data_IF_275384033314
#
_entry.id   IF_275384033314
#
_cell.length_a   1.000
_cell.length_b   1.000
_cell.length_c   1.000
_cell.angle_alpha   90.00
_cell.angle_beta   90.00
_cell.angle_gamma   90.00
#
_symmetry.space_group_name_H-M   'P 1'
#
loop_
_entity.id
_entity.type
_entity.pdbx_description
1 polymer ?
#
# COMPACT_ATOMS: atom_id res chain seq x y z
N UNK A 1 46.41 22.26 -72.56
CA UNK A 1 45.78 23.19 -73.18
C UNK A 1 44.92 23.94 -72.60
N UNK A 2 44.84 25.03 -71.69
CA UNK A 2 44.03 26.20 -72.46
C UNK A 2 42.20 25.96 -72.67
N UNK A 3 41.86 26.64 -72.12
CA UNK A 3 40.80 28.11 -72.04
C UNK A 3 39.75 28.47 -71.14
N UNK A 4 39.82 28.85 -70.28
CA UNK A 4 39.21 30.09 -70.09
C UNK A 4 37.64 30.41 -70.19
N UNK A 5 36.82 30.96 -69.83
CA UNK A 5 35.98 31.91 -69.55
C UNK A 5 34.88 31.90 -68.99
N UNK A 6 34.41 32.81 -68.08
CA UNK A 6 34.09 34.02 -67.75
C UNK A 6 31.89 33.92 -67.23
N UNK A 7 31.64 34.02 -66.16
CA UNK A 7 31.17 35.11 -65.79
C UNK A 7 29.51 35.31 -66.21
N UNK A 8 28.27 35.62 -65.66
CA UNK A 8 27.31 36.08 -65.94
C UNK A 8 26.74 36.42 -64.79
N UNK A 9 26.40 37.49 -63.92
CA UNK A 9 25.10 37.55 -63.13
C UNK A 9 23.51 37.82 -63.57
N UNK A 10 22.93 37.44 -63.16
CA UNK A 10 21.78 38.57 -62.84
C UNK A 10 20.77 37.23 -62.90
N UNK A 11 19.06 37.18 -62.12
CA UNK A 11 18.07 37.04 -61.66
C UNK A 11 17.70 36.69 -60.79
N UNK A 12 17.31 37.30 -59.78
CA UNK A 12 16.03 36.99 -58.91
C UNK A 12 14.86 36.87 -59.01
N UNK A 13 14.57 35.80 -58.53
CA UNK A 13 12.84 35.08 -58.47
C UNK A 13 13.24 34.41 -57.12
N UNK A 14 12.41 35.15 -56.24
CA UNK A 14 11.76 34.29 -54.90
C UNK A 14 10.97 33.78 -55.70
N UNK A 15 10.68 32.36 -55.20
CA UNK A 15 9.88 31.48 -55.06
C UNK A 15 9.44 30.97 -53.34
N UNK A 16 8.74 31.36 -52.82
CA UNK A 16 8.15 31.26 -51.49
C UNK A 16 7.91 29.53 -51.20
N UNK A 17 8.36 28.52 -51.00
CA UNK A 17 7.57 27.57 -50.64
C UNK A 17 7.83 27.48 -49.05
N UNK A 18 6.06 27.47 -48.95
CA UNK A 18 5.72 27.35 -47.51
C UNK A 18 5.92 25.80 -47.42
N UNK A 19 6.57 25.51 -46.86
CA UNK A 19 6.87 23.79 -46.24
C UNK A 19 6.09 23.79 -44.98
N UNK A 20 5.22 23.38 -45.31
CA UNK A 20 3.90 23.10 -44.07
C UNK A 20 4.00 21.39 -43.46
N UNK A 21 4.81 21.96 -41.97
CA UNK A 21 5.17 21.15 -41.24
C UNK A 21 4.14 20.41 -40.58
N UNK A 22 2.95 19.96 -41.05
CA UNK A 22 2.34 19.04 -39.60
C UNK A 22 2.89 18.63 -38.76
N UNK A 23 2.59 18.92 -38.10
CA UNK A 23 3.30 18.82 -36.56
C UNK A 23 1.89 17.69 -36.00
N UNK A 24 2.18 16.35 -36.40
CA UNK A 24 1.34 15.17 -35.31
C UNK A 24 1.12 15.83 -34.12
N UNK A 25 0.75 16.78 -33.57
CA UNK A 25 0.53 16.54 -31.75
C UNK A 25 -0.21 15.42 -31.46
N UNK A 26 0.74 14.48 -31.16
CA UNK A 26 -0.02 13.09 -30.30
C UNK A 26 0.31 13.47 -28.87
N UNK A 27 -1.87 13.87 -28.90
CA UNK A 27 -2.23 14.28 -27.47
C UNK A 27 -2.46 13.28 -27.13
N UNK A 28 -1.76 12.40 -26.15
CA UNK A 28 -1.36 12.23 -25.14
C UNK A 28 -2.68 12.17 -24.45
N UNK A 29 -4.29 12.13 -24.57
CA UNK A 29 -5.41 12.33 -23.52
C UNK A 29 -4.60 11.51 -22.11
N UNK A 30 -4.23 11.86 -21.48
CA UNK A 30 -3.95 11.39 -19.96
C UNK A 30 -5.22 11.24 -19.18
N UNK A 31 -6.01 10.33 -19.34
CA UNK A 31 -7.76 10.00 -19.01
C UNK A 31 -6.89 10.18 -17.38
N UNK A 32 -7.13 11.55 -16.98
CA UNK A 32 -7.10 11.74 -15.10
C UNK A 32 -8.09 10.56 -14.66
N UNK A 33 -7.61 9.38 -14.43
CA UNK A 33 -8.54 8.67 -13.49
C UNK A 33 -8.66 9.55 -12.39
N UNK A 34 -10.00 9.88 -12.14
CA UNK A 34 -10.25 10.33 -10.83
C UNK A 34 -9.20 9.62 -9.57
N UNK A 35 -8.54 10.22 -8.66
CA UNK A 35 -8.47 9.06 -7.27
C UNK A 35 -9.65 8.80 -7.00
N UNK A 36 -9.61 7.22 -6.82
CA UNK A 36 -10.24 6.55 -6.16
C UNK A 36 -10.09 7.02 -4.36
N UNK A 37 -11.12 7.93 -4.05
CA UNK A 37 -10.90 8.42 -2.50
C UNK A 37 -10.32 7.47 -1.94
N UNK A 38 -9.04 7.40 -2.08
CA UNK A 38 -8.42 6.49 -0.52
C UNK A 38 -9.16 6.60 0.98
N UNK A 39 -9.41 5.69 1.20
CA UNK A 39 -9.70 6.24 2.66
C UNK A 39 -8.61 6.59 3.40
N UNK A 40 -8.46 7.62 3.65
CA UNK A 40 -7.54 8.10 4.97
C UNK A 40 -7.27 7.30 5.85
N UNK A 41 -5.66 7.27 6.31
CA UNK A 41 -5.46 5.82 7.19
C UNK A 41 -6.39 7.66 8.90
N UNK A 42 -6.91 6.51 9.37
CA UNK A 42 -7.23 7.28 10.52
C UNK A 42 -6.11 7.74 11.11
N UNK A 43 -6.30 9.25 11.17
CA UNK A 43 -4.98 10.71 12.28
C UNK A 43 -5.42 9.96 13.69
N UNK A 44 -4.02 9.76 14.21
CA UNK A 44 -4.35 8.87 15.71
C UNK A 44 -4.46 10.46 16.24
N UNK A 45 -5.96 9.80 16.91
CA UNK A 45 -6.44 10.69 18.07
C UNK A 45 -8.44 10.93 17.43
N UNK A 46 -8.83 10.60 17.18
CA UNK A 46 -10.39 10.37 16.68
C UNK A 46 -10.73 9.05 17.32
N UNK A 47 -10.70 9.12 18.35
CA UNK A 47 -12.08 8.17 19.07
C UNK A 47 -12.54 8.53 19.74
N UNK A 48 -13.92 9.16 19.37
CA UNK A 48 -14.84 10.03 20.29
C UNK A 48 -15.79 8.76 20.93
N UNK A 49 -16.19 9.00 22.16
CA UNK A 49 -16.79 8.14 22.79
C UNK A 49 -18.57 7.73 22.41
N UNK A 50 -18.57 6.82 21.56
CA UNK A 50 -19.76 6.23 21.43
C UNK A 50 -20.66 6.11 22.37
N UNK A 51 -21.83 7.15 22.93
CA UNK A 51 -22.93 6.38 23.93
C UNK A 51 -23.62 6.06 23.08
N UNK A 52 -23.84 4.58 23.44
CA UNK A 52 -24.36 3.44 22.83
C UNK A 52 -26.17 3.95 23.13
N UNK A 53 -27.08 4.47 22.59
CA UNK A 53 -28.44 3.89 23.24
C UNK A 53 -28.96 2.53 22.49
N UNK A 54 -29.36 1.80 23.71
CA UNK A 54 -29.85 0.43 22.95
C UNK A 54 -31.16 0.54 22.09
N UNK A 55 -30.60 0.33 21.15
CA UNK A 55 -31.32 -0.30 20.02
C UNK A 55 -32.45 -1.35 20.16
N UNK A 56 -33.49 -1.37 19.80
CA UNK A 56 -34.22 -2.34 19.75
C UNK A 56 -33.83 -3.98 18.93
N UNK A 57 -33.94 -5.03 18.91
CA UNK A 57 -33.65 -5.83 18.34
C UNK A 57 -34.10 -5.61 16.94
N UNK A 58 -33.54 -5.85 15.78
CA UNK A 58 -34.30 -5.95 14.32
C UNK A 58 -34.83 -7.46 14.39
N UNK A 59 -36.39 -6.55 13.74
CA UNK A 59 -37.00 -7.94 13.44
C UNK A 59 -36.26 -8.97 12.42
N UNK A 60 -36.50 -10.32 12.03
CA UNK A 60 -35.31 -10.89 10.95
C UNK A 60 -36.09 -10.00 9.35
N UNK A 61 -34.96 -9.86 8.85
CA UNK A 61 -35.39 -8.90 7.53
C UNK A 61 -35.25 -10.36 6.77
N UNK A 62 -36.72 -10.04 6.39
CA UNK A 62 -37.47 -10.87 5.23
C UNK A 62 -36.07 -10.71 3.92
N UNK A 63 -35.31 -12.06 3.47
CA UNK A 63 -34.37 -12.05 2.30
C UNK A 63 -34.98 -11.28 1.25
N UNK A 64 -35.21 -10.07 0.88
CA UNK A 64 -34.98 -9.59 -0.18
C UNK A 64 -34.48 -10.74 -1.67
N UNK A 65 -35.77 -11.25 -2.16
CA UNK A 65 -35.34 -11.21 -3.85
C UNK A 65 -33.95 -10.97 -3.95
N UNK A 66 -33.12 -11.31 -4.75
CA UNK A 66 -31.69 -10.56 -5.46
C UNK A 66 -32.59 -10.21 -6.80
N UNK A 67 -32.35 -8.58 -6.99
CA UNK A 67 -32.90 -7.91 -8.13
C UNK A 67 -31.74 -8.59 -8.99
N UNK A 68 -32.46 -8.32 -10.14
CA UNK A 68 -31.60 -9.10 -11.14
C UNK A 68 -30.05 -8.42 -11.37
N UNK A 69 -28.97 -9.05 -11.60
CA UNK A 69 -27.66 -8.57 -11.91
C UNK A 69 -27.72 -8.42 -13.47
N UNK A 70 -27.16 -7.50 -14.01
CA UNK A 70 -26.46 -7.20 -14.77
C UNK A 70 -25.18 -7.52 -14.82
N UNK A 71 -24.05 -7.46 -16.29
CA UNK A 71 -23.01 -7.60 -16.42
C UNK A 71 -22.41 -8.74 -16.17
N UNK A 72 -21.22 -9.49 -15.86
CA UNK A 72 -20.54 -10.85 -15.98
C UNK A 72 -20.12 -10.87 -14.55
N UNK A 73 -20.63 -12.19 -14.26
CA UNK A 73 -20.06 -12.87 -12.74
C UNK A 73 -19.42 -14.04 -12.90
N UNK A 74 -17.88 -13.96 -12.65
CA UNK A 74 -17.51 -15.44 -11.83
C UNK A 74 -17.35 -15.68 -10.58
N UNK A 75 -17.40 -16.88 -10.36
CA UNK A 75 -17.60 -17.90 -8.72
C UNK A 75 -16.75 -18.54 -8.75
N UNK A 76 -16.20 -18.82 -8.11
CA UNK A 76 -15.85 -19.93 -7.48
C UNK A 76 -15.60 -20.10 -6.24
N UNK A 77 -16.35 -21.21 -5.23
CA UNK A 77 -16.08 -21.57 -4.07
C UNK A 77 -15.60 -23.22 -3.76
N UNK A 78 -14.83 -23.31 -2.42
CA UNK A 78 -13.90 -24.43 -2.93
C UNK A 78 -13.69 -24.78 -1.28
N UNK A 79 -14.10 -25.63 -0.58
CA UNK A 79 -13.35 -26.35 0.68
C UNK A 79 -11.53 -26.42 0.99
N UNK A 80 -11.03 -25.87 2.08
CA UNK A 80 -9.85 -26.66 1.62
C UNK A 80 -9.43 -27.13 1.09
N UNK A 81 -9.97 -28.69 1.55
CA UNK A 81 -9.19 -29.88 0.44
C UNK A 81 -9.33 -30.01 -1.09
N UNK A 82 -10.19 -28.80 -1.59
CA UNK A 82 -9.90 -28.36 -2.92
C UNK A 82 -11.36 -28.76 -3.34
N UNK A 83 -12.73 -29.04 -3.03
CA UNK A 83 -13.62 -29.63 -3.21
C UNK A 83 -14.67 -28.81 -3.76
N UNK A 84 -14.89 -28.51 -5.12
CA UNK A 84 -15.77 -27.18 -5.31
C UNK A 84 -16.73 -27.35 -4.58
N UNK A 85 -17.53 -26.25 -4.35
CA UNK A 85 -19.37 -26.11 -3.82
C UNK A 85 -19.91 -25.74 -4.60
N UNK A 86 -19.44 -24.22 -5.34
CA UNK A 86 -19.91 -23.95 -6.08
C UNK A 86 -19.04 -23.43 -7.20
N UNK A 87 -19.74 -22.83 -8.65
CA UNK A 87 -18.50 -22.57 -9.62
C UNK A 87 -19.56 -22.00 -10.98
N UNK A 88 -18.92 -21.05 -11.45
CA UNK A 88 -19.63 -19.94 -12.88
C UNK A 88 -18.55 -19.16 -13.09
N UNK A 89 -18.44 -19.12 -14.69
CA UNK A 89 -17.38 -19.10 -15.15
C UNK A 89 -15.80 -18.82 -14.55
N UNK A 90 -16.04 -19.97 -14.19
CA UNK A 90 -14.49 -20.09 -13.21
C UNK A 90 -13.47 -20.15 -14.44
N UNK A 91 -13.06 -19.91 -15.68
CA UNK A 91 -11.97 -19.89 -16.64
C UNK A 91 -11.91 -18.64 -17.18
N UNK A 92 -13.09 -17.71 -17.36
CA UNK A 92 -13.36 -16.49 -17.93
C UNK A 92 -12.61 -15.51 -17.20
N UNK A 93 -11.51 -14.63 -18.39
CA UNK A 93 -10.67 -12.98 -17.33
C UNK A 93 -12.07 -12.37 -17.04
N UNK A 94 -11.89 -11.71 -15.32
CA UNK A 94 -12.01 -10.20 -14.92
C UNK A 94 -11.19 -9.46 -14.90
N UNK A 95 -11.62 -8.12 -14.42
CA UNK A 95 -10.59 -7.21 -13.76
C UNK A 95 -10.61 -7.71 -12.37
N UNK A 96 -9.40 -8.35 -12.03
CA UNK A 96 -9.38 -8.86 -10.36
C UNK A 96 -9.40 -7.21 -9.53
N UNK A 97 -9.39 -5.51 -10.13
CA UNK A 97 -9.11 -4.92 -9.33
C UNK A 97 -8.33 -5.08 -8.46
N UNK A 98 -8.16 -4.34 -6.99
CA UNK A 98 -7.32 -4.63 -5.90
C UNK A 98 -7.40 -5.19 -5.16
N UNK A 99 -7.95 -6.86 -5.35
CA UNK A 99 -8.03 -7.99 -5.27
C UNK A 99 -6.50 -8.44 -5.66
N UNK A 100 -5.60 -8.39 -6.63
CA UNK A 100 -4.39 -8.42 -6.95
C UNK A 100 -3.55 -7.97 -5.99
N UNK A 101 -3.84 -7.26 -5.19
CA UNK A 101 -2.34 -6.92 -4.02
C UNK A 101 -2.76 -8.34 -2.96
N UNK A 102 -3.30 -9.35 -3.22
CA UNK A 102 -2.96 -10.29 -2.70
C UNK A 102 -2.05 -11.28 -3.24
N UNK A 103 -1.71 -11.23 -4.88
CA UNK A 103 -0.51 -11.74 -5.34
C UNK A 103 0.75 -10.72 -4.65
N UNK A 104 0.52 -9.48 -4.72
CA UNK A 104 1.51 -8.58 -4.18
C UNK A 104 1.97 -8.95 -3.14
N UNK A 105 0.58 -9.60 -1.54
CA UNK A 105 1.49 -9.58 -0.68
C UNK A 105 1.95 -11.12 -0.35
N UNK A 106 1.70 -11.82 -1.30
CA UNK A 106 2.25 -13.06 -1.78
C UNK A 106 3.90 -13.01 -2.00
N UNK A 107 3.96 -12.54 -3.23
CA UNK A 107 5.51 -12.77 -3.47
C UNK A 107 6.09 -11.80 -2.66
N UNK A 108 5.42 -10.77 -1.63
CA UNK A 108 6.43 -10.09 -0.72
C UNK A 108 6.74 -11.08 0.60
N UNK A 109 5.77 -11.72 0.50
CA UNK A 109 5.98 -12.59 1.95
C UNK A 109 6.88 -13.59 1.55
N UNK A 110 7.14 -13.95 0.35
CA UNK A 110 7.99 -14.73 -0.01
C UNK A 110 9.59 -14.46 -0.17
N UNK A 111 9.74 -13.47 -0.85
CA UNK A 111 10.97 -12.43 -1.21
C UNK A 111 10.98 -12.02 0.10
N UNK A 112 10.36 -11.59 0.68
CA UNK A 112 11.22 -10.54 1.93
C UNK A 112 11.45 -10.68 3.04
N UNK A 113 10.14 -11.71 3.52
CA UNK A 113 9.61 -12.20 4.64
C UNK A 113 8.94 -11.52 5.46
N UNK A 114 7.53 -12.33 6.80
CA UNK A 114 6.93 -11.30 7.14
C UNK A 114 7.48 -10.16 8.41
N UNK A 115 8.50 -10.58 9.26
CA UNK A 115 9.69 -9.67 9.67
C UNK A 115 10.60 -8.64 9.13
N UNK A 116 10.43 -8.56 7.87
CA UNK A 116 11.33 -8.13 6.90
C UNK A 116 11.09 -6.41 7.17
N UNK A 117 11.77 -5.38 7.64
CA UNK A 117 11.30 -3.85 7.69
C UNK A 117 11.97 -2.85 6.79
N UNK A 118 11.83 -2.20 6.09
CA UNK A 118 12.04 -1.45 5.07
C UNK A 118 13.31 0.19 6.14
N UNK A 119 14.35 0.11 5.24
CA UNK A 119 15.35 0.59 6.33
C UNK A 119 15.25 2.38 5.68
N UNK A 120 15.73 3.55 6.34
CA UNK A 120 15.91 4.94 6.32
C UNK A 120 16.93 5.23 6.56
N UNK A 121 18.08 5.25 6.45
CA UNK A 121 18.97 5.82 6.70
C UNK A 121 19.06 7.83 6.54
N UNK A 122 19.51 8.08 7.46
CA UNK A 122 19.81 9.17 7.57
C UNK A 122 21.61 10.03 7.68
N UNK A 123 21.91 10.73 6.75
CA UNK A 123 23.20 10.88 6.93
C UNK A 123 23.74 12.27 6.95
N UNK A 124 24.89 12.57 7.09
CA UNK A 124 25.76 14.51 7.00
C UNK A 124 26.55 13.95 6.05
N UNK A 125 27.22 14.85 5.12
CA UNK A 125 28.46 15.15 4.84
C UNK A 125 29.14 16.51 5.50
N UNK A 126 28.39 16.56 6.85
CA UNK A 126 29.00 17.82 7.47
C UNK A 126 29.70 17.52 8.81
N UNK A 127 30.35 18.66 9.30
CA UNK A 127 31.57 18.19 10.73
C UNK A 127 30.03 18.54 12.26
N UNK A 128 29.66 17.94 13.09
CA UNK A 128 28.88 17.85 14.42
C UNK A 128 29.90 18.69 15.29
N UNK A 129 28.96 19.79 15.50
CA UNK A 129 29.84 20.73 16.65
C UNK A 129 29.00 20.18 18.09
N UNK A 130 29.49 19.12 19.46
CA UNK A 130 28.76 19.21 20.13
C UNK A 130 28.13 20.27 21.03
N UNK A 131 29.38 21.10 20.78
CA UNK A 131 29.14 22.48 22.06
C UNK A 131 27.82 23.19 21.37
N UNK A 132 27.16 23.40 20.01
CA UNK A 132 26.46 24.44 19.72
C UNK A 132 25.07 23.57 19.10
N UNK A 133 25.52 21.96 18.93
CA UNK A 133 24.65 21.16 18.69
C UNK A 133 24.21 20.97 17.18
N UNK A 134 25.32 21.89 16.36
CA UNK A 134 24.95 22.56 14.87
C UNK A 134 25.97 21.47 13.74
N UNK A 135 24.99 21.02 12.71
CA UNK A 135 25.91 20.14 11.90
C UNK A 135 26.31 21.47 10.48
N UNK A 136 27.45 21.65 10.14
CA UNK A 136 28.13 22.33 9.56
C UNK A 136 27.90 21.34 8.01
N UNK A 137 27.07 21.80 7.24
CA UNK A 137 26.87 20.30 6.23
C UNK A 137 25.29 20.73 5.93
N UNK A 138 25.11 18.70 4.95
CA UNK A 138 23.83 18.91 4.36
C UNK A 138 23.49 17.69 5.48
N UNK A 139 22.16 17.37 5.38
CA UNK A 139 21.22 16.42 6.16
C UNK A 139 20.58 15.62 4.65
N UNK A 140 21.21 13.89 4.67
CA UNK A 140 20.52 13.73 3.59
C UNK A 140 19.86 12.24 4.13
N UNK A 141 18.31 12.25 3.62
CA UNK A 141 17.47 10.88 3.70
C UNK A 141 17.56 10.27 2.61
N UNK A 142 18.04 8.64 2.70
CA UNK A 142 18.10 7.86 2.15
C UNK A 142 17.10 6.35 2.52
N UNK A 143 16.10 6.03 1.69
CA UNK A 143 14.58 4.96 1.83
C UNK A 143 13.94 4.96 1.21
N UNK A 144 13.27 3.48 0.62
CA UNK A 144 12.36 3.26 0.03
C UNK A 144 11.14 2.87 1.07
N UNK A 145 10.33 3.25 2.15
CA UNK A 145 9.85 2.52 3.25
C UNK A 145 8.62 2.89 2.66
N UNK A 146 7.58 2.09 2.36
CA UNK A 146 6.06 2.49 1.90
C UNK A 146 5.11 2.80 2.97
N UNK A 147 5.32 2.58 4.53
CA UNK A 147 4.72 2.96 5.32
C UNK A 147 5.25 4.76 5.85
N UNK A 148 6.16 5.53 5.34
CA UNK A 148 6.84 6.23 6.11
C UNK A 148 6.27 7.32 6.19
N UNK A 149 5.40 8.07 7.24
CA UNK A 149 4.70 9.31 7.84
C UNK A 149 5.23 10.25 8.83
N UNK A 150 4.53 10.68 8.93
CA UNK A 150 4.89 12.29 10.20
C UNK A 150 5.22 11.14 11.13
N UNK A 151 4.98 10.59 11.88
CA UNK A 151 5.13 9.92 12.87
C UNK A 151 6.94 9.39 13.23
N UNK A 152 6.88 8.80 11.62
CA UNK A 152 8.52 8.53 11.73
C UNK A 152 9.88 9.95 11.67
N UNK A 153 9.32 10.85 11.17
CA UNK A 153 10.11 11.62 10.53
C UNK A 153 10.30 12.34 12.12
N UNK A 154 9.24 12.23 13.40
CA UNK A 154 9.19 13.07 14.57
C UNK A 154 10.35 12.37 15.40
N UNK A 155 10.02 10.76 15.08
CA UNK A 155 11.36 9.97 15.56
C UNK A 155 12.34 10.38 15.04
N UNK A 156 12.84 10.31 13.99
CA UNK A 156 13.96 10.82 13.48
C UNK A 156 14.60 11.83 13.75
N UNK A 157 13.52 13.54 14.16
CA UNK A 157 14.53 14.04 15.00
C UNK A 157 14.68 14.09 16.33
N UNK A 158 13.86 13.31 17.19
CA UNK A 158 14.17 12.50 18.94
C UNK A 158 15.62 11.71 18.43
N UNK A 159 16.18 10.90 17.58
CA UNK A 159 16.97 10.37 17.52
C UNK A 159 18.20 11.55 17.04
N UNK A 160 17.71 12.22 16.66
CA UNK A 160 18.67 13.25 16.08
C UNK A 160 18.94 13.99 17.49
N UNK A 161 18.35 14.43 18.02
CA UNK A 161 18.31 15.01 19.82
C UNK A 161 19.34 14.13 20.28
N UNK A 162 18.44 13.01 20.87
CA UNK A 162 19.51 12.01 21.52
C UNK A 162 20.96 12.17 20.96
N UNK A 163 21.28 12.48 19.78
CA UNK A 163 22.90 12.98 19.31
C UNK A 163 23.45 14.07 20.05
N UNK A 164 22.68 14.97 20.18
CA UNK A 164 22.59 16.43 20.78
C UNK A 164 22.27 17.22 19.51
N UNK A 165 22.00 16.64 18.29
CA UNK A 165 21.63 17.42 17.48
C UNK A 165 20.51 18.20 16.97
N UNK A 166 20.92 20.04 16.86
CA UNK A 166 19.38 20.26 16.95
C UNK A 166 19.41 21.32 15.51
N UNK A 167 20.48 21.39 14.86
CA UNK A 167 20.44 22.46 13.55
C UNK A 167 21.51 22.17 12.77
N UNK A 168 21.14 21.98 11.41
CA UNK A 168 21.41 21.83 10.07
C UNK A 168 21.82 22.79 9.51
N UNK A 169 22.81 23.43 9.14
CA UNK A 169 23.63 24.71 8.56
C UNK A 169 23.48 24.58 6.83
N UNK A 170 23.29 23.50 6.37
CA UNK A 170 23.06 23.09 4.79
C UNK A 170 21.64 23.01 4.71
N UNK A 171 21.08 22.19 3.51
CA UNK A 171 20.13 21.43 2.81
C UNK A 171 19.64 19.92 3.77
N UNK A 172 18.45 20.14 3.28
CA UNK A 172 17.47 18.80 3.65
C UNK A 172 18.10 17.80 2.00
N UNK A 173 18.43 16.62 1.65
CA UNK A 173 18.59 15.95 0.30
C UNK A 173 18.24 14.82 1.11
N UNK A 174 16.84 14.90 -0.07
CA UNK A 174 16.43 13.38 -0.18
C UNK A 174 16.39 12.42 -1.49
N UNK A 175 16.91 11.23 -1.28
CA UNK A 175 17.13 10.49 -2.69
C UNK A 175 15.69 10.39 -3.44
N UNK A 176 15.81 9.87 -4.62
CA UNK A 176 15.06 10.06 -5.71
C UNK A 176 13.52 9.09 -5.21
N UNK A 177 13.94 7.81 -4.65
CA UNK A 177 12.93 7.05 -4.44
C UNK A 177 12.39 6.88 -2.54
N UNK A 178 12.49 8.10 -2.09
CA UNK A 178 12.04 8.71 -0.81
C UNK A 178 10.71 9.02 -1.11
N UNK A 179 9.61 8.88 -0.50
CA UNK A 179 7.99 8.89 -0.11
C UNK A 179 8.08 9.15 1.70
N UNK A 180 6.87 9.96 1.51
CA UNK A 180 6.19 10.27 2.88
C UNK A 180 4.82 10.90 2.54
N UNK A 181 4.27 10.39 3.92
CA UNK A 181 2.81 10.39 3.32
C UNK A 181 2.02 10.22 2.34
N UNK A 182 2.38 9.17 0.96
CA UNK A 182 2.09 8.15 -0.26
C UNK A 182 1.63 9.52 -0.68
N UNK A 183 2.55 10.46 -1.03
CA UNK A 183 3.83 11.54 -1.88
C UNK A 183 4.83 10.67 -3.11
N UNK A 184 3.91 10.58 -4.21
CA UNK A 184 4.51 9.91 -5.02
C UNK A 184 5.92 11.23 -5.49
N UNK A 185 5.67 12.32 -5.41
CA UNK A 185 7.02 12.54 -5.59
C UNK A 185 7.84 13.18 -4.35
N UNK A 186 9.47 13.37 -4.46
CA UNK A 186 10.48 13.11 -3.66
C UNK A 186 10.30 14.17 -3.37
N UNK A 187 10.62 15.44 -4.17
CA UNK A 187 10.33 17.08 -3.60
C UNK A 187 9.43 17.52 -2.87
N UNK A 188 8.24 16.95 -3.08
CA UNK A 188 6.63 17.06 -2.07
C UNK A 188 7.36 16.38 -0.73
N UNK A 189 7.47 14.84 -0.67
CA UNK A 189 8.35 14.56 0.29
C UNK A 189 9.43 14.55 1.12
N UNK A 190 10.01 15.39 0.24
CA UNK A 190 11.60 16.63 1.26
C UNK A 190 10.93 17.80 1.69
N UNK A 191 9.61 18.11 1.03
CA UNK A 191 9.12 19.48 1.62
C UNK A 191 8.51 19.21 3.09
N UNK A 192 7.48 18.26 3.27
CA UNK A 192 6.85 17.32 4.19
C UNK A 192 7.71 16.77 5.05
N UNK A 193 8.95 16.26 4.79
CA UNK A 193 10.07 16.29 6.17
C UNK A 193 10.54 17.05 6.73
N UNK A 194 10.60 18.51 5.60
CA UNK A 194 11.51 19.43 6.35
C UNK A 194 10.54 20.17 7.41
N UNK A 195 9.34 20.21 7.04
CA UNK A 195 8.42 20.30 8.03
C UNK A 195 8.16 20.04 9.30
N UNK A 196 8.31 18.68 9.17
CA UNK A 196 8.05 18.01 9.96
C UNK A 196 9.40 17.74 11.03
N UNK A 197 10.84 17.78 10.74
CA UNK A 197 11.99 17.55 11.70
C UNK A 197 11.74 19.00 12.10
N UNK A 198 11.54 20.04 11.74
CA UNK A 198 11.34 21.67 13.39
C UNK A 198 9.91 21.33 13.70
N UNK A 199 10.27 21.31 15.04
CA UNK A 199 8.77 21.62 15.61
C UNK A 199 7.79 22.65 15.39
N UNK A 200 8.59 23.65 15.34
CA UNK A 200 7.88 25.22 14.94
C UNK A 200 6.94 25.06 13.60
N UNK A 201 7.76 24.07 12.89
CA UNK A 201 7.05 24.04 11.04
C UNK A 201 5.96 23.10 11.25
N UNK A 202 5.69 22.26 12.01
CA UNK A 202 4.35 21.27 11.54
C UNK A 202 3.46 21.39 11.75
N UNK A 203 2.41 21.01 10.92
CA UNK A 203 1.12 21.27 10.67
C UNK A 203 0.91 20.66 11.64
N UNK A 204 -0.82 20.50 11.72
CA UNK A 204 -1.49 19.87 12.73
C UNK A 204 -1.54 17.91 12.71
N UNK A 205 -1.33 17.87 11.48
CA UNK A 205 -1.53 15.91 11.13
C UNK A 205 -0.06 15.65 12.03
N UNK A 206 1.15 16.32 11.57
CA UNK A 206 2.06 16.23 12.51
C UNK A 206 2.65 16.29 13.46
N UNK A 207 1.68 17.58 14.49
CA UNK A 207 1.53 17.43 16.17
C UNK A 207 0.98 16.56 16.58
N UNK A 208 0.00 16.26 16.19
CA UNK A 208 -0.98 14.92 16.27
C UNK A 208 -0.53 13.08 16.01
N UNK A 209 0.97 12.73 15.53
CA UNK A 209 1.61 11.81 14.94
C UNK A 209 2.07 12.19 16.04
N UNK A 210 2.92 12.96 16.47
CA UNK A 210 3.70 13.12 18.14
C UNK A 210 3.12 12.98 19.43
N UNK A 211 1.89 13.31 19.75
CA UNK A 211 0.78 13.41 20.54
C UNK A 211 0.70 11.88 20.73
N UNK A 212 0.11 10.86 19.78
CA UNK A 212 0.02 9.35 19.80
C UNK A 212 1.26 8.80 20.32
N UNK A 213 2.51 9.18 19.04
CA UNK A 213 3.74 8.32 19.57
C UNK A 213 4.28 8.10 20.82
N UNK A 214 3.74 9.49 21.49
CA UNK A 214 4.23 9.31 23.05
C UNK A 214 3.27 8.62 23.84
N UNK A 215 1.97 8.05 23.50
CA UNK A 215 1.41 7.66 23.85
C UNK A 215 1.94 6.00 23.94
N UNK A 216 3.13 5.50 22.82
CA UNK A 216 2.93 3.86 22.46
C UNK A 216 4.53 4.21 23.07
N UNK A 217 4.98 5.04 23.63
CA UNK A 217 6.63 5.16 23.80
C UNK A 217 6.67 4.81 25.02
N UNK A 218 7.27 3.84 25.35
CA UNK A 218 7.45 2.89 27.24
C UNK A 218 8.14 3.98 28.08
N UNK A 219 8.92 5.05 27.69
CA UNK A 219 10.07 5.77 28.11
C UNK A 219 9.73 6.95 28.25
N UNK A 220 10.84 8.11 28.96
CA UNK A 220 9.73 9.53 29.36
C UNK A 220 9.32 10.44 28.48
N UNK A 221 8.79 9.89 27.07
CA UNK A 221 8.48 10.63 26.01
C UNK A 221 7.37 11.94 26.68
N UNK A 222 6.68 10.89 27.18
CA UNK A 222 5.55 12.05 27.46
C UNK A 222 5.71 13.33 28.22
N UNK A 223 6.80 13.31 29.40
CA UNK A 223 7.21 14.98 29.24
C UNK A 223 8.87 15.45 29.14
N UNK A 224 9.05 14.36 27.99
CA UNK A 224 9.93 15.09 26.91
C UNK A 224 9.53 16.42 25.98
N UNK A 225 10.85 17.53 25.91
CA UNK A 225 9.81 18.41 24.47
C UNK A 225 9.86 18.00 23.66
N UNK A 226 8.78 18.57 22.93
CA UNK A 226 8.75 18.00 21.10
C UNK A 226 10.37 18.06 20.26
N UNK A 227 10.32 16.71 19.79
CA UNK A 227 11.95 16.98 19.25
C UNK A 227 12.11 17.81 17.96
N UNK A 228 13.06 18.36 17.53
CA UNK A 228 13.01 19.33 16.32
C UNK A 228 14.66 19.84 16.07
N UNK A 229 14.69 19.06 15.03
CA UNK A 229 15.80 19.65 14.25
C UNK A 229 15.57 20.66 13.31
N UNK A 230 16.30 21.49 13.49
CA UNK A 230 16.13 22.67 12.21
C UNK A 230 16.98 22.99 11.47
N UNK A 231 16.39 22.54 9.61
CA UNK A 231 17.26 22.72 8.81
C UNK A 231 17.77 24.41 8.27
N UNK A 232 18.24 24.24 7.75
CA UNK A 232 18.34 26.27 7.44
C UNK A 232 18.82 26.56 6.20
N UNK A 233 19.50 25.22 5.17
CA UNK A 233 19.09 25.49 4.02
C UNK A 233 18.01 25.09 3.35
N UNK A 234 17.74 24.89 2.13
CA UNK A 234 16.53 24.24 1.71
C UNK A 234 16.11 22.91 1.89
N UNK A 235 15.91 22.11 0.31
CA UNK A 235 15.28 20.87 0.31
C UNK A 235 15.54 20.63 -1.54
N UNK A 236 16.35 19.49 -1.39
CA UNK A 236 16.40 19.40 -2.95
C UNK A 236 16.01 17.48 -2.82
N UNK A 237 16.32 17.26 -4.38
CA UNK A 237 16.50 15.64 -4.02
C UNK A 237 17.77 15.21 -5.24
N UNK A 238 18.26 14.53 -4.71
CA UNK A 238 19.41 13.98 -4.64
C UNK A 238 20.28 12.78 -4.26
N UNK A 239 21.33 11.87 -4.82
CA UNK A 239 21.90 10.92 -4.13
C UNK A 239 22.72 11.17 -2.60
N UNK A 240 22.50 10.15 -1.73
CA UNK A 240 23.71 10.52 -0.73
C UNK A 240 24.95 10.77 -1.26
N UNK A 241 25.44 12.04 -0.37
CA UNK A 241 26.80 12.02 -0.83
C UNK A 241 28.24 11.09 -0.51
N UNK A 242 28.76 10.37 -1.10
CA UNK A 242 29.63 9.29 -1.43
C UNK A 242 31.01 9.37 0.62
N UNK A 243 30.94 10.78 0.66
CA UNK A 243 31.63 11.29 1.95
C UNK A 243 30.77 11.31 3.05
N UNK A 244 29.03 11.17 2.97
CA UNK A 244 28.26 11.27 3.62
C UNK A 244 29.08 9.90 4.90
N UNK A 245 28.27 10.46 6.49
CA UNK A 245 28.35 9.62 7.26
C UNK A 245 27.09 8.87 7.76
N UNK A 246 26.61 8.15 8.49
CA UNK A 246 25.67 7.81 8.57
C UNK A 246 25.48 8.09 10.32
N UNK A 247 24.22 8.60 10.94
CA UNK A 247 23.66 9.12 11.75
C UNK A 247 22.87 8.25 12.59
N UNK A 248 21.65 7.65 11.84
CA UNK A 248 20.41 7.43 12.02
C UNK A 248 20.07 6.24 11.21
N UNK A 249 19.88 4.99 11.70
CA UNK A 249 19.09 4.32 11.27
C UNK A 249 17.88 4.05 10.95
N UNK A 250 16.76 4.27 10.60
CA UNK A 250 15.53 4.44 10.73
C UNK A 250 14.76 3.20 9.97
N UNK A 251 14.08 2.08 11.06
CA UNK A 251 13.33 0.91 10.30
C UNK A 251 11.75 1.14 10.40
N UNK A 252 10.83 0.30 9.42
CA UNK A 252 9.75 0.62 9.46
C UNK A 252 9.24 -0.45 10.26
N UNK A 253 8.24 -0.45 10.40
CA UNK A 253 7.53 -1.45 11.30
C UNK A 253 7.57 -3.07 10.14
N UNK A 254 7.27 -3.91 10.62
CA UNK A 254 7.27 -5.51 10.14
C UNK A 254 6.40 -5.38 8.61
N UNK A 255 6.93 -6.04 8.09
CA UNK A 255 5.72 -6.06 6.82
C UNK A 255 4.55 -6.93 6.80
N UNK A 256 4.60 -8.06 7.59
CA UNK A 256 3.01 -8.58 7.76
C UNK A 256 2.31 -7.22 8.73
N UNK A 257 2.75 -6.40 8.69
CA UNK A 257 1.85 -4.65 10.08
C UNK A 257 1.42 -4.40 8.60
N UNK A 258 2.44 -4.04 8.12
CA UNK A 258 2.30 -3.30 6.77
C UNK A 258 1.25 -3.58 6.01
N UNK A 259 1.63 -5.01 5.91
CA UNK A 259 0.58 -5.51 4.73
C UNK A 259 -0.79 -5.57 5.40
N UNK A 260 -1.20 -5.63 6.60
CA UNK A 260 -2.47 -5.47 7.43
C UNK A 260 -3.00 -4.20 7.11
N UNK A 261 -2.24 -3.11 7.33
CA UNK A 261 -2.86 -1.72 6.96
C UNK A 261 -3.12 -1.76 5.14
N UNK A 262 -2.32 -1.91 4.77
CA UNK A 262 -2.35 -2.10 2.65
C UNK A 262 -3.47 -2.77 2.58
N UNK A 263 -3.70 -3.89 3.24
CA UNK A 263 -4.83 -4.90 2.91
C UNK A 263 -6.47 -4.50 3.53
N UNK A 264 -6.42 -3.96 4.73
CA UNK A 264 -7.43 -3.37 5.22
C UNK A 264 -8.05 -2.02 4.25
N UNK A 265 -7.01 -1.49 4.24
CA UNK A 265 -7.48 0.34 3.44
C UNK A 265 -7.30 0.31 2.01
N UNK A 266 -6.93 -1.08 1.53
CA UNK A 266 -6.94 -1.33 0.14
C UNK A 266 -5.57 -0.03 -0.70
N UNK A 267 -4.69 0.06 0.21
CA UNK A 267 -3.99 1.30 -0.18
C UNK A 267 -2.74 0.91 -1.71
N UNK A 268 -3.34 1.84 -2.36
CA UNK A 268 -2.47 2.01 -3.75
C UNK A 268 -1.17 1.89 -3.57
N UNK A 269 -0.86 3.10 -3.24
CA UNK A 269 0.57 3.68 -3.14
C UNK A 269 1.90 2.90 -2.31
N UNK A 270 1.49 2.13 -1.19
CA UNK A 270 1.67 1.38 -0.70
C UNK A 270 1.78 -0.16 -1.11
N UNK A 271 0.84 -0.34 -2.00
CA UNK A 271 1.02 -2.20 -2.66
C UNK A 271 2.06 -1.70 -4.15
N UNK A 272 2.05 -0.79 -4.90
CA UNK A 272 2.98 0.00 -5.98
C UNK A 272 4.29 0.04 -5.20
N UNK A 273 4.51 0.58 -4.03
CA UNK A 273 6.35 0.51 -3.89
C UNK A 273 6.42 -0.86 -3.34
N UNK A 274 5.69 -1.07 -2.36
CA UNK A 274 5.74 -2.89 -2.22
C UNK A 274 6.31 -3.53 -3.47
N UNK A 275 5.45 -3.41 -4.25
CA UNK A 275 5.75 -3.71 -5.95
C UNK A 275 7.02 -3.54 -6.69
N UNK A 276 7.49 -2.50 -6.74
CA UNK A 276 8.90 -1.64 -7.44
C UNK A 276 9.85 -2.27 -6.28
N UNK A 277 10.63 -3.07 -4.78
CA UNK A 277 10.66 -3.64 -4.53
C UNK A 277 10.94 -4.79 -4.64
N UNK A 278 9.93 -5.91 -5.29
CA UNK A 278 9.75 -6.97 -6.08
C UNK A 278 10.06 -6.91 -7.48
N UNK A 279 10.37 -5.58 -8.34
CA UNK A 279 11.04 -5.35 -9.74
C UNK A 279 10.05 -5.45 -10.83
N UNK A 280 8.81 -5.02 -9.89
CA UNK A 280 7.39 -4.42 -10.89
C UNK A 280 6.29 -5.37 -11.52
N UNK A 281 5.42 -5.17 -11.95
CA UNK A 281 4.15 -5.97 -12.34
C UNK A 281 4.88 -7.41 -13.18
N UNK A 282 5.68 -7.25 -13.70
CA UNK A 282 5.99 -8.19 -14.88
C UNK A 282 6.71 -9.12 -14.08
N UNK A 283 7.65 -9.04 -12.97
CA UNK A 283 8.08 -9.37 -12.47
C UNK A 283 7.81 -10.76 -11.63
N UNK A 284 6.39 -9.88 -10.68
CA UNK A 284 5.58 -10.43 -10.30
C UNK A 284 4.87 -11.49 -10.78
N UNK A 285 4.46 -10.83 -12.29
CA UNK A 285 3.81 -12.06 -13.19
C UNK A 285 4.51 -13.38 -13.15
N UNK A 286 5.81 -13.20 -13.60
CA UNK A 286 6.65 -14.25 -13.96
C UNK A 286 6.89 -15.17 -13.18
N UNK A 287 7.47 -14.19 -11.27
CA UNK A 287 6.91 -15.16 -10.60
C UNK A 287 5.73 -16.10 -10.09
N UNK A 288 4.80 -15.79 -10.21
CA UNK A 288 2.87 -16.18 -10.15
C UNK A 288 2.97 -17.62 -11.39
N UNK A 289 3.58 -17.21 -12.16
CA UNK A 289 3.17 -18.34 -13.16
C UNK A 289 3.76 -19.46 -13.46
N UNK A 290 5.34 -19.27 -12.64
CA UNK A 290 6.11 -20.55 -12.57
C UNK A 290 5.72 -21.01 -11.33
N UNK A 291 5.30 -20.41 -10.45
CA UNK A 291 4.53 -20.72 -9.09
C UNK A 291 3.29 -21.95 -8.88
N UNK A 292 2.52 -21.31 -10.23
CA UNK A 292 1.08 -21.55 -9.68
C UNK A 292 0.45 -22.45 -10.99
N UNK A 293 1.68 -22.69 -11.72
CA UNK A 293 1.16 -23.10 -13.09
C UNK A 293 0.06 -22.86 -13.70
N UNK A 294 0.36 -21.42 -14.57
CA UNK A 294 -0.58 -20.60 -14.84
C UNK A 294 -0.68 -20.22 -15.84
N UNK A 295 -1.13 -20.38 -17.05
CA UNK A 295 -0.60 -20.38 -18.72
C UNK A 295 -0.14 -18.70 -19.02
N UNK A 296 0.81 -18.32 -19.50
CA UNK A 296 1.05 -16.82 -20.04
C UNK A 296 -0.01 -15.99 -20.46
N UNK A 297 -1.47 -16.44 -20.97
CA UNK A 297 -2.44 -15.71 -21.34
C UNK A 297 -3.65 -15.45 -20.24
N UNK A 298 -3.39 -16.48 -19.19
CA UNK A 298 -4.42 -17.00 -17.94
C UNK A 298 -4.08 -15.25 -17.12
N UNK A 299 -3.05 -14.99 -16.89
CA UNK A 299 -2.59 -13.32 -15.69
C UNK A 299 -2.07 -12.58 -16.81
N UNK A 300 -2.67 -11.27 -16.51
CA UNK A 300 -2.01 -10.13 -17.01
C UNK A 300 -1.84 -8.79 -15.72
N UNK A 301 -0.99 -8.37 -15.79
CA UNK A 301 -0.60 -7.20 -14.52
C UNK A 301 -0.63 -5.88 -14.98
N UNK A 302 -0.68 -5.10 -15.49
CA UNK A 302 -0.44 -3.58 -15.50
C UNK A 302 -0.33 -2.78 -14.32
N UNK A 303 -0.56 -3.13 -12.93
CA UNK A 303 0.13 -2.80 -11.73
C UNK A 303 -0.51 -4.09 -10.84
N UNK A 304 0.34 -3.58 -9.63
CA UNK A 304 0.34 -4.43 -8.56
C UNK A 304 -0.62 -4.14 -7.46
N UNK A 305 -1.48 -2.83 -7.36
CA UNK A 305 -2.51 -2.40 -7.02
C UNK A 305 -3.85 -2.71 -7.23
N UNK A 306 -3.62 -3.20 -8.75
CA UNK A 306 -4.95 -2.98 -8.90
C UNK A 306 -5.50 -2.37 -10.28
N UNK A 307 -4.91 -1.30 -10.19
CA UNK A 307 -5.37 0.09 -10.72
C UNK A 307 -5.09 -0.43 -12.32
N UNK A 308 -5.99 -0.42 -13.45
CA UNK A 308 -5.44 0.12 -14.94
C UNK A 308 -6.30 -1.29 -15.36
N UNK A 309 -6.04 -2.21 -16.37
CA UNK A 309 -6.48 -3.64 -16.86
C UNK A 309 -5.72 -4.39 -16.62
N UNK A 310 -5.66 -5.02 -15.37
CA UNK A 310 -5.29 -6.11 -15.20
C UNK A 310 -6.27 -7.68 -15.77
N UNK A 311 -6.02 -8.57 -15.92
CA UNK A 311 -6.56 -9.94 -16.02
C UNK A 311 -6.13 -11.13 -15.35
N UNK A 312 -7.83 -11.61 -14.47
CA UNK A 312 -7.06 -12.94 -13.87
C UNK A 312 -8.59 -13.84 -13.78
N UNK A 313 -8.43 -15.06 -14.25
CA UNK A 313 -9.94 -15.98 -14.27
C UNK A 313 -10.10 -15.94 -12.46
N UNK A 314 -11.52 -16.43 -11.88
CA UNK A 314 -11.50 -16.67 -10.41
C UNK A 314 -10.92 -17.56 -10.04
N UNK A 315 -10.51 -19.20 -11.31
CA UNK A 315 -9.10 -20.26 -10.98
C UNK A 315 -8.25 -19.13 -10.78
N UNK A 316 -7.41 -18.58 -11.15
CA UNK A 316 -6.58 -18.07 -10.97
C UNK A 316 -5.96 -17.11 -9.79
N UNK A 317 -7.25 -16.54 -9.33
CA UNK A 317 -7.39 -15.95 -8.25
C UNK A 317 -7.49 -16.67 -6.58
N UNK A 318 -8.19 -18.04 -7.52
CA UNK A 318 -8.01 -19.13 -6.29
C UNK A 318 -6.90 -19.56 -6.06
N UNK A 319 -5.93 -19.99 -6.96
CA UNK A 319 -4.65 -20.37 -6.66
C UNK A 319 -3.93 -19.60 -5.95
N UNK A 320 -3.65 -18.39 -6.30
CA UNK A 320 -3.27 -16.85 -5.96
C UNK A 320 -3.63 -17.01 -4.16
N UNK A 321 -4.91 -17.01 -3.88
CA UNK A 321 -5.63 -16.90 -2.46
C UNK A 321 -5.08 -18.80 -1.60
N UNK A 322 -4.85 -19.67 -2.56
CA UNK A 322 -4.67 -20.59 -1.78
C UNK A 322 -2.97 -20.94 -1.76
N UNK A 323 -2.15 -20.43 -2.34
CA UNK A 323 -0.67 -20.14 -2.27
C UNK A 323 -0.42 -19.07 -1.08
N UNK A 324 -1.21 -17.46 -1.22
CA UNK A 324 -1.34 -17.19 0.23
C UNK A 324 -1.43 -17.32 1.30
N UNK A 325 -2.26 -18.35 1.34
CA UNK A 325 -3.03 -19.09 3.01
C UNK A 325 -1.36 -19.98 2.91
N UNK A 326 -0.73 -20.74 2.12
CA UNK A 326 -0.17 -21.79 2.46
C UNK A 326 1.15 -21.12 2.99
N UNK A 327 1.35 -19.93 2.65
CA UNK A 327 2.39 -19.27 3.09
C UNK A 327 2.55 -19.08 4.38
N UNK A 328 1.52 -18.17 4.76
CA UNK A 328 1.13 -17.66 5.95
C UNK A 328 0.71 -18.73 6.95
N UNK A 329 0.54 -19.94 6.53
CA UNK A 329 0.47 -20.90 7.48
C UNK A 329 1.92 -21.46 7.41
N UNK A 330 2.92 -21.65 6.56
CA UNK A 330 3.76 -21.80 6.73
C UNK A 330 5.00 -20.80 7.72
N UNK A 331 4.25 -19.57 8.46
CA UNK A 331 5.31 -18.75 8.91
C UNK A 331 4.29 -18.87 10.22
N UNK A 332 3.05 -20.04 10.72
CA UNK A 332 2.45 -19.61 11.62
C UNK A 332 1.45 -18.88 11.92
N UNK A 333 1.09 -17.72 10.51
CA UNK A 333 0.47 -17.21 10.75
C UNK A 333 -1.14 -17.70 10.20
N UNK A 334 -2.20 -16.73 10.18
CA UNK A 334 -3.46 -16.85 9.43
C UNK A 334 -3.54 -15.88 8.93
N UNK A 335 -4.45 -15.73 7.60
CA UNK A 335 -4.85 -14.63 6.82
C UNK A 335 -5.70 -13.39 7.61
N UNK A 336 -5.92 -13.77 8.64
CA UNK A 336 -6.59 -12.36 9.66
C UNK A 336 -5.40 -11.41 9.92
N UNK A 337 -4.18 -12.34 9.90
CA UNK A 337 -2.81 -11.39 10.02
C UNK A 337 -2.57 -10.15 8.96
N UNK A 338 -2.87 -10.50 7.91
CA UNK A 338 -2.94 -9.21 6.80
C UNK A 338 -3.97 -8.92 6.36
N UNK A 339 -5.34 -9.73 6.31
CA UNK A 339 -6.51 -9.34 5.31
C UNK A 339 -7.15 -8.93 6.36
N UNK A 340 -8.24 -8.23 6.53
CA UNK A 340 -9.51 -7.57 6.91
C UNK A 340 -10.31 -8.46 7.39
N UNK A 341 -10.88 -8.14 8.93
CA UNK A 341 -12.04 -8.79 8.74
C UNK A 341 -12.95 -8.38 9.12
N UNK A 342 -14.40 -8.86 8.18
CA UNK A 342 -15.36 -8.10 7.99
C UNK A 342 -15.72 -7.76 9.13
N UNK A 343 -16.75 -6.50 9.49
CA UNK A 343 -17.41 -5.95 10.57
C UNK A 343 -16.81 -5.92 11.59
N UNK A 344 -15.18 -5.84 11.43
CA UNK A 344 -14.41 -5.69 12.67
C UNK A 344 -13.38 -4.43 12.27
N UNK A 345 -12.78 -5.18 11.66
CA UNK A 345 -11.38 -4.20 11.10
C UNK A 345 -12.02 -3.19 10.51
N UNK A 346 -11.35 -1.97 10.42
CA UNK A 346 -11.52 -0.88 9.47
C UNK A 346 -10.93 -0.50 8.30
N UNK A 347 -12.05 0.11 6.94
CA UNK A 347 -11.51 0.34 5.95
C UNK A 347 -12.84 -0.70 5.54
N UNK A 348 -12.06 -1.50 4.08
CA UNK A 348 -13.14 -1.60 3.27
C UNK A 348 -14.31 -2.77 3.39
N UNK A 349 -13.88 -3.42 4.48
CA UNK A 349 -14.99 -4.34 4.97
C UNK A 349 -15.91 -3.80 6.42
N UNK A 350 -15.32 -2.96 7.01
CA UNK A 350 -15.90 -2.15 7.75
C UNK A 350 -17.48 -2.64 8.21
N UNK A 351 -18.03 -1.77 7.16
CA UNK A 351 -19.28 -2.24 7.21
C UNK A 351 -20.23 -3.01 6.20
N UNK A 352 -19.30 -4.21 5.73
CA UNK A 352 -19.82 -5.47 5.24
C UNK A 352 -19.88 -6.25 5.64
N UNK A 353 -20.88 -7.29 5.82
CA UNK A 353 -20.84 -8.07 6.95
C UNK A 353 -21.08 -8.15 8.29
N UNK A 354 -21.35 -6.29 8.65
CA UNK A 354 -21.79 -6.10 9.71
C UNK A 354 -22.84 -6.86 10.99
N UNK A 355 -23.44 -7.14 10.23
CA UNK A 355 -24.87 -7.59 11.16
C UNK A 355 -24.34 -8.44 12.31
N UNK A 356 -24.88 -8.66 13.35
CA UNK A 356 -24.46 -9.15 14.77
C UNK A 356 -24.15 -11.07 14.50
N UNK A 357 -24.83 -11.56 13.56
CA UNK A 357 -24.63 -12.77 13.30
C UNK A 357 -23.39 -12.83 11.96
N UNK A 358 -23.09 -12.03 11.14
CA UNK A 358 -22.11 -12.28 10.47
C UNK A 358 -20.81 -11.81 10.63
N UNK A 359 -20.94 -11.04 11.72
CA UNK A 359 -19.65 -9.83 12.14
C UNK A 359 -18.27 -11.32 12.66
N UNK A 360 -17.02 -10.76 12.28
CA UNK A 360 -15.78 -11.71 12.10
C UNK A 360 -16.28 -12.64 11.63
N UNK A 361 -17.07 -13.27 10.47
CA UNK A 361 -17.61 -14.75 9.91
C UNK A 361 -16.86 -14.96 8.45
N UNK A 362 -16.02 -13.72 8.14
CA UNK A 362 -15.13 -13.20 6.85
C UNK A 362 -14.23 -12.57 6.96
N UNK A 363 -13.17 -12.99 6.26
CA UNK A 363 -11.79 -12.51 6.18
C UNK A 363 -11.82 -12.59 4.39
N UNK A 364 -11.32 -11.38 3.75
CA UNK A 364 -11.71 -10.93 2.63
C UNK A 364 -10.89 -9.53 2.00
N UNK A 365 -10.39 -9.72 0.94
CA UNK A 365 -10.74 -8.61 0.03
C UNK A 365 -11.40 -8.01 -0.83
N UNK A 366 -11.01 -6.90 -0.56
CA UNK A 366 -12.24 -6.46 -1.67
C UNK A 366 -11.66 -5.57 -3.02
N UNK A 367 -12.13 -5.65 -4.44
CA UNK A 367 -11.61 -5.24 -5.43
C UNK A 367 -12.78 -4.24 -6.44
N UNK A 368 -12.31 -2.75 -6.27
CA UNK A 368 -13.07 -1.70 -6.92
C UNK A 368 -12.75 -1.25 -8.32
N UNK A 369 -13.50 -1.13 -9.05
CA UNK A 369 -12.84 -0.25 -10.33
C UNK A 369 -14.14 0.80 -10.91
N UNK A 370 -14.21 1.78 -10.94
CA UNK A 370 -16.06 2.13 -11.25
C UNK A 370 -16.46 2.69 -12.83
N UNK A 371 -15.12 2.92 -13.03
CA UNK A 371 -15.27 2.87 -14.46
C UNK A 371 -14.31 2.01 -15.52
N UNK A 372 -13.41 1.13 -15.22
CA UNK A 372 -12.19 0.85 -15.67
C UNK A 372 -13.61 -0.63 -16.42
N UNK A 373 -13.59 -0.96 -17.42
CA UNK A 373 -14.09 -1.94 -18.01
C UNK A 373 -16.07 -2.17 -17.85
N UNK A 374 -16.28 -1.22 -17.31
CA UNK A 374 -17.65 -0.56 -17.33
C UNK A 374 -18.32 -0.76 -16.35
N UNK A 375 -17.25 -0.99 -15.13
CA UNK A 375 -17.76 -1.12 -13.81
C UNK A 375 -16.89 -2.75 -13.12
N UNK A 376 -16.15 -2.47 -12.48
CA UNK A 376 -15.11 -4.21 -12.30
C UNK A 376 -15.43 -3.76 -10.31
N UNK A 377 -15.91 -5.86 -10.19
CA UNK A 377 -16.03 -5.56 -8.55
C UNK A 377 -15.43 -6.99 -7.78
N UNK A 378 -14.57 -6.96 -7.21
CA UNK A 378 -13.96 -8.42 -6.66
C UNK A 378 -14.01 -8.49 -5.30
N UNK A 379 -14.40 -9.77 -4.93
CA UNK A 379 -14.30 -10.22 -3.26
C UNK A 379 -13.74 -11.59 -3.04
N UNK A 380 -12.30 -11.89 -2.64
CA UNK A 380 -11.79 -13.21 -2.53
C UNK A 380 -11.31 -12.93 -0.94
N UNK A 381 -11.42 -14.04 -0.94
CA UNK A 381 -11.08 -14.48 0.68
C UNK A 381 -11.55 -15.87 1.43
N UNK A 382 -12.15 -15.95 2.58
CA UNK A 382 -12.57 -17.37 3.18
C UNK A 382 -13.89 -16.68 3.92
N UNK A 383 -14.79 -17.44 4.59
CA UNK A 383 -15.82 -17.56 4.81
C UNK A 383 -16.00 -18.52 6.12
N UNK A 384 -16.46 -18.45 7.39
CA UNK A 384 -16.21 -19.63 7.71
C UNK A 384 -18.37 -19.81 8.40
N UNK A 385 -18.18 -21.59 8.74
CA UNK A 385 -19.83 -21.74 8.83
C UNK A 385 -20.20 -22.36 10.22
N UNK A 386 -21.46 -22.36 10.82
CA UNK A 386 -21.69 -22.64 11.74
C UNK A 386 -20.78 -23.82 12.29
N UNK A 387 -20.74 -25.14 11.26
CA UNK A 387 -20.22 -26.11 11.30
C UNK A 387 -18.48 -25.91 12.06
N UNK A 388 -17.97 -24.75 11.68
CA UNK A 388 -16.83 -24.99 11.54
C UNK A 388 -15.95 -24.62 11.05
N UNK A 389 -16.96 -25.13 9.39
CA UNK A 389 -15.62 -25.45 8.28
C UNK A 389 -15.80 -23.97 7.18
N UNK A 390 -14.28 -23.96 6.81
CA UNK A 390 -13.78 -22.88 6.15
C UNK A 390 -14.08 -23.14 4.71
N UNK A 391 -14.52 -22.01 4.47
CA UNK A 391 -15.05 -22.31 2.60
C UNK A 391 -14.11 -21.03 2.09
N UNK A 392 -13.37 -21.22 0.93
CA UNK A 392 -12.51 -20.16 0.24
C UNK A 392 -13.52 -19.77 -0.75
N UNK A 393 -13.42 -18.00 -1.07
CA UNK A 393 -14.05 -18.25 -2.26
C UNK A 393 -13.51 -17.08 -3.42
N UNK A 394 -13.83 -16.94 -4.42
CA UNK A 394 -13.91 -15.76 -5.37
C UNK A 394 -14.63 -15.35 -6.10
N UNK A 395 -15.10 -13.94 -6.26
CA UNK A 395 -16.40 -13.66 -6.99
C UNK A 395 -15.86 -12.42 -7.28
N UNK A 396 -16.12 -12.40 -9.34
CA UNK A 396 -15.75 -11.40 -10.24
C UNK A 396 -16.84 -10.93 -10.46
N UNK A 397 -17.00 -9.43 -10.72
CA UNK A 397 -18.05 -9.01 -11.40
C UNK A 397 -17.76 -8.26 -12.24
N UNK A 398 -18.35 -7.87 -13.57
CA UNK A 398 -17.56 -6.91 -14.45
C UNK A 398 -18.85 -6.44 -15.45
N UNK A 399 -18.36 -5.05 -16.07
CA UNK A 399 -19.78 -4.70 -16.75
C UNK A 399 -21.09 -4.36 -16.44
N UNK A 400 -21.25 -3.86 -14.95
CA UNK A 400 -21.92 -3.23 -14.34
C UNK A 400 -22.10 -2.24 -13.34
N UNK A 401 -23.16 -2.65 -12.53
CA UNK A 401 -23.28 -1.34 -11.59
C UNK A 401 -22.51 -1.97 -9.98
N UNK A 402 -21.34 -1.34 -9.41
CA UNK A 402 -20.46 -1.79 -8.89
C UNK A 402 -21.06 -2.22 -7.19
N UNK A 403 -22.20 -1.22 -7.19
CA UNK A 403 -22.97 -1.07 -5.81
C UNK A 403 -23.53 -2.74 -5.62
N UNK A 404 -24.35 -2.70 -7.03
CA UNK A 404 -25.15 -4.09 -7.06
C UNK A 404 -24.08 -5.23 -7.39
N UNK A 405 -23.10 -4.92 -7.51
CA UNK A 405 -21.85 -6.17 -7.48
C UNK A 405 -21.83 -6.54 -6.30
N UNK A 406 -21.51 -5.53 -5.29
CA UNK A 406 -21.32 -5.54 -3.63
C UNK A 406 -22.76 -5.90 -3.60
N UNK A 407 -23.25 -5.63 -3.17
CA UNK A 407 -24.70 -6.21 -2.72
C UNK A 407 -24.86 -7.90 -2.87
N UNK A 408 -24.39 -8.30 -4.58
CA UNK A 408 -24.70 -9.66 -4.81
C UNK A 408 -23.68 -10.78 -4.26
N UNK A 409 -22.55 -10.30 -4.16
CA UNK A 409 -21.38 -10.87 -3.06
C UNK A 409 -21.56 -10.73 -1.92
N UNK A 410 -21.96 -10.07 -1.62
CA UNK A 410 -22.43 -10.30 0.01
C UNK A 410 -23.83 -11.19 0.43
N UNK A 411 -24.30 -11.10 -0.94
CA UNK A 411 -25.82 -12.39 -0.81
C UNK A 411 -25.37 -13.38 -1.04
N UNK A 412 -24.24 -13.57 -2.12
CA UNK A 412 -23.67 -15.36 -2.27
C UNK A 412 -23.03 -15.59 -0.97
N UNK A 413 -22.05 -14.72 -0.56
CA UNK A 413 -21.39 -15.26 0.83
C UNK A 413 -22.60 -15.59 1.74
N UNK A 414 -23.38 -15.08 1.98
CA UNK A 414 -24.35 -15.34 3.00
C UNK A 414 -25.22 -16.15 3.01
N UNK A 415 -25.64 -16.31 1.73
CA UNK A 415 -26.34 -17.46 1.26
C UNK A 415 -26.15 -18.83 1.92
N UNK A 416 -24.15 -19.19 1.04
CA UNK A 416 -23.80 -20.27 1.33
C UNK A 416 -23.66 -20.53 2.72
N UNK A 417 -23.33 -19.60 3.92
CA UNK A 417 -23.29 -19.92 4.95
C UNK A 417 -24.57 -20.29 5.38
N UNK A 418 -25.57 -19.86 5.14
CA UNK A 418 -27.18 -20.05 5.84
C UNK A 418 -26.91 -21.81 5.30
N UNK A 419 -26.84 -21.98 3.97
CA UNK A 419 -27.02 -22.83 3.36
C UNK A 419 -26.64 -24.29 4.29
N UNK A 420 -25.14 -23.76 5.12
CA UNK A 420 -24.02 -24.91 6.32
C UNK A 420 -24.29 -24.69 7.27
N UNK A 421 -25.31 -24.31 7.95
CA UNK A 421 -26.46 -24.24 9.21
C UNK A 421 -25.88 -22.61 9.69
N UNK A 422 -25.80 -21.50 8.74
CA UNK A 422 -25.75 -20.28 9.53
C UNK A 422 -23.79 -19.51 9.34
N UNK A 423 -23.03 -18.45 9.75
CA UNK A 423 -22.32 -17.85 9.71
C UNK A 423 -21.67 -18.41 11.20
N UNK A 424 -19.86 -18.40 11.68
CA UNK A 424 -19.48 -18.02 12.23
C UNK A 424 -18.37 -17.57 12.75
N UNK A 425 -18.02 -16.45 13.27
CA UNK A 425 -16.71 -15.84 13.62
C UNK A 425 -15.45 -16.40 13.65
N UNK A 426 -14.53 -16.15 12.79
CA UNK A 426 -13.17 -16.64 13.21
C UNK A 426 -12.95 -16.34 14.54
N UNK A 427 -11.72 -16.85 15.41
CA UNK A 427 -11.07 -16.59 16.52
C UNK A 427 -10.17 -15.46 16.19
N UNK A 428 -10.64 -14.09 16.47
CA UNK A 428 -9.69 -12.69 15.79
C UNK A 428 -9.82 -12.17 16.97
N UNK A 429 -8.49 -11.10 17.73
CA UNK A 429 -8.51 -10.23 18.16
C UNK A 429 -7.80 -8.92 17.26
N UNK A 430 -8.94 -8.05 17.26
CA UNK A 430 -8.66 -6.90 16.50
C UNK A 430 -7.66 -6.08 16.91
N UNK A 431 -6.66 -5.78 15.78
CA UNK A 431 -5.71 -4.36 16.05
C UNK A 431 -5.93 -3.21 15.69
N UNK A 432 -4.98 -2.77 16.51
CA UNK A 432 -5.40 -0.88 16.15
C UNK A 432 -4.15 -0.41 15.02
N UNK A 433 -4.92 -0.07 13.39
CA UNK A 433 -4.16 0.09 12.94
C UNK A 433 -3.42 0.92 12.97
N UNK A 434 -3.41 2.13 13.56
CA UNK A 434 -2.28 3.42 13.57
C UNK A 434 -1.05 2.39 14.65
N UNK A 435 -1.12 1.41 15.42
CA UNK A 435 -0.12 0.98 15.96
C UNK A 435 0.20 -0.01 15.25
N UNK A 436 -0.19 -0.46 13.80
CA UNK A 436 0.41 -1.78 13.00
C UNK A 436 2.21 -0.31 12.34
N UNK A 437 1.47 0.56 12.73
CA UNK A 437 2.81 1.39 11.72
C UNK A 437 4.02 2.40 12.62
N UNK A 438 3.66 2.18 13.73
CA UNK A 438 4.42 2.53 15.10
C UNK A 438 5.09 1.67 15.67
N UNK A 439 5.14 0.62 15.19
CA UNK A 439 6.15 -0.50 16.20
C UNK A 439 7.75 -0.39 14.80
N UNK A 440 8.38 0.51 15.12
CA UNK A 440 9.47 0.93 14.51
C UNK A 440 10.68 0.74 15.11
N UNK A 441 11.58 0.71 14.36
CA UNK A 441 13.49 0.41 15.55
C UNK A 441 14.30 1.91 15.08
N UNK A 442 14.73 2.52 15.86
CA UNK A 442 15.94 3.33 15.05
C UNK A 442 16.94 2.75 15.91
N UNK A 443 18.71 2.99 15.20
CA UNK A 443 19.47 2.52 16.02
C UNK A 443 20.56 3.67 15.22
N UNK A 444 21.37 4.40 16.39
CA UNK A 444 22.45 5.36 15.99
C UNK A 444 23.29 4.99 16.15
N UNK A 445 24.80 5.41 14.88
CA UNK A 445 25.39 4.80 14.31
C UNK A 445 26.50 5.14 15.40
N UNK A 446 27.53 4.01 16.17
CA UNK A 446 28.14 4.09 16.50
C UNK A 446 27.69 3.84 17.97
N UNK A 447 26.43 2.90 18.24
CA UNK A 447 26.13 2.73 19.60
C UNK A 447 26.50 1.03 19.03
N UNK A 448 27.33 0.50 19.98
CA UNK A 448 27.64 -1.12 19.72
C UNK A 448 26.24 -1.86 20.57
N UNK A 449 25.21 -1.99 19.73
CA UNK A 449 24.13 -2.57 20.02
C UNK A 449 24.05 -3.58 18.60
N UNK A 450 25.50 -5.07 19.65
CA UNK A 450 24.80 -6.40 19.17
C UNK A 450 24.59 -6.82 17.84
N UNK A 451 24.58 -6.82 16.62
CA UNK A 451 24.42 -7.84 15.87
C UNK A 451 24.62 -9.45 16.48
N UNK A 452 23.37 -10.11 16.44
CA UNK A 452 23.63 -11.56 16.74
C UNK A 452 24.38 -12.18 15.81
N UNK A 453 25.34 -12.62 15.96
CA UNK A 453 26.02 -13.77 14.81
C UNK A 453 25.41 -14.76 14.57
N UNK A 454 25.13 -14.85 13.22
CA UNK A 454 24.36 -16.11 12.67
C UNK A 454 25.43 -17.43 13.23
N UNK A 455 24.25 -18.33 13.84
CA UNK A 455 25.06 -19.33 14.72
C UNK A 455 25.27 -20.53 13.35
N UNK A 456 26.84 -20.53 13.67
CA UNK A 456 27.41 -21.20 13.13
C UNK A 456 26.92 -22.80 13.07
N UNK A 457 26.61 -23.64 11.85
CA UNK A 457 25.92 -25.17 12.07
C UNK A 457 27.64 -25.67 11.35
#
# INVERSE_FOLDING_TARGET
MTVIGKTGELGKAVARTTLTLLSLSLYCVAVAQEPVRQTPLPSPGAVAPTTQQPTTAPTPQEQATPRPLYGLQGVLVETLDGKTVASQSTDQLFNPASTIKLATALIALQTLGPDHRFSTGVWTDGVFDKATGKIEGNLYISGRDPSFHFEHAVLIARELNKLGIKEVSGDLIVSPGFTMNFSPSATRSAEQLYDTLDSTLRNTAAIRAWDYEKTVLSDHANTDPAPSVAVMGGVAVGAVSPTAKLLVTHKSSRLVDILKVLLCYSNNFMAERIGDSLGGPESVRQQLIAELGVGDGELRLSSLSGLGINRASPRVMMKVYRALRAELKKRGLDPSAIMPVAGIDPGTLEDRFAGLAWRGSVIAKTGTLVRTDGGASALVGQMKTASGEVLMFVIMNQSGSVSRFRENQDYLVMLIQNTRGGPKAFDYKPVTMAMQLSHTESTVAGSDEYEPKPKSQ
#
